data_IF_048277779774
#
_entry.id   IF_048277779774
#
_cell.length_a   1.000
_cell.length_b   1.000
_cell.length_c   1.000
_cell.angle_alpha   90.00
_cell.angle_beta   90.00
_cell.angle_gamma   90.00
#
_symmetry.space_group_name_H-M   'P 1'
#
loop_
_entity.id
_entity.type
_entity.pdbx_description
1 polymer ?
#
# COMPACT_ATOMS: atom_id res chain seq x y z
N UNK A 1 -0.81 33.49 23.88
CA UNK A 1 0.68 33.33 24.24
C UNK A 1 0.85 32.27 25.05
N UNK A 2 1.23 31.00 24.14
CA UNK A 2 1.86 30.23 25.23
C UNK A 2 3.27 30.02 25.40
N UNK A 3 3.17 29.84 26.77
CA UNK A 3 4.60 29.53 27.64
C UNK A 3 5.04 28.36 27.29
N UNK A 4 6.21 28.56 26.71
CA UNK A 4 7.23 27.20 26.24
C UNK A 4 7.71 26.61 27.52
N UNK A 5 6.99 25.94 27.95
CA UNK A 5 6.88 24.88 29.37
C UNK A 5 8.10 23.83 28.93
N UNK A 6 9.20 23.73 29.84
CA UNK A 6 10.44 22.54 29.83
C UNK A 6 9.56 21.06 29.48
N UNK A 7 9.58 20.91 28.81
CA UNK A 7 9.21 18.61 28.42
C UNK A 7 9.31 18.31 30.16
N UNK A 8 9.82 18.87 30.98
CA UNK A 8 9.47 17.68 32.56
C UNK A 8 8.37 18.47 33.38
N UNK A 9 7.31 19.17 33.22
CA UNK A 9 6.68 19.14 33.75
C UNK A 9 5.09 19.19 32.85
N UNK A 10 5.60 18.74 31.77
CA UNK A 10 4.00 18.19 31.04
C UNK A 10 3.05 17.38 31.57
N UNK A 11 2.04 17.49 31.27
CA UNK A 11 1.44 16.84 32.16
C UNK A 11 0.38 15.85 30.91
N UNK A 12 -0.50 14.82 31.49
CA UNK A 12 -1.44 13.94 30.83
C UNK A 12 -2.51 14.68 29.90
N UNK A 13 -2.98 15.79 30.83
CA UNK A 13 -4.09 16.61 30.34
C UNK A 13 -3.63 17.85 29.26
N UNK A 14 -2.38 18.17 29.73
CA UNK A 14 -1.71 18.63 28.04
C UNK A 14 -1.14 18.33 27.27
N UNK A 15 -1.13 16.96 27.36
CA UNK A 15 -0.53 15.83 26.07
C UNK A 15 -2.37 15.76 25.40
N UNK A 16 -3.15 15.43 26.26
CA UNK A 16 -4.99 15.08 25.77
C UNK A 16 -5.48 16.43 25.35
N UNK A 17 -5.23 17.72 25.81
CA UNK A 17 -5.65 19.03 25.11
C UNK A 17 -4.96 19.17 23.87
N UNK A 18 -3.62 19.20 24.05
CA UNK A 18 -2.80 19.08 22.36
C UNK A 18 -3.40 18.03 21.55
N UNK A 19 -3.48 16.91 22.13
CA UNK A 19 -4.08 16.33 21.09
C UNK A 19 -5.47 15.67 20.06
N UNK A 20 -6.14 16.79 20.90
CA UNK A 20 -7.68 17.53 20.67
C UNK A 20 -7.64 18.58 19.44
N UNK A 21 -6.61 19.52 19.78
CA UNK A 21 -6.01 20.91 18.57
C UNK A 21 -5.12 20.23 17.41
N UNK A 22 -4.39 19.43 17.59
CA UNK A 22 -3.49 18.99 16.46
C UNK A 22 -3.94 17.64 15.30
N UNK A 23 -3.69 17.61 13.79
CA UNK A 23 -3.72 16.95 12.91
C UNK A 23 -3.44 15.68 12.97
N UNK A 24 -4.29 14.51 12.55
CA UNK A 24 -3.85 12.97 12.99
C UNK A 24 -2.07 12.64 12.39
N UNK A 25 -1.68 13.35 11.53
CA UNK A 25 -0.24 12.94 11.04
C UNK A 25 0.81 13.64 11.94
N UNK A 26 0.82 14.64 12.70
CA UNK A 26 1.28 15.07 13.69
C UNK A 26 1.39 13.94 15.48
N UNK A 27 0.20 12.88 15.24
CA UNK A 27 0.04 12.58 16.47
C UNK A 27 0.92 10.72 16.45
N UNK A 28 1.08 10.49 14.74
CA UNK A 28 2.19 8.94 14.95
C UNK A 28 3.26 9.98 15.46
N UNK A 29 4.35 10.75 14.76
CA UNK A 29 5.27 11.17 15.14
C UNK A 29 5.82 11.72 16.78
N UNK A 30 4.40 12.17 16.87
CA UNK A 30 4.88 12.52 18.87
C UNK A 30 4.67 11.47 19.82
N UNK A 31 3.55 10.17 19.25
CA UNK A 31 3.78 9.12 19.39
C UNK A 31 5.03 8.25 19.98
N UNK A 32 5.33 7.96 18.78
CA UNK A 32 6.54 7.34 18.36
C UNK A 32 8.04 8.28 19.28
N UNK A 33 7.74 9.45 19.38
CA UNK A 33 8.96 10.01 19.62
C UNK A 33 8.30 10.12 21.73
N UNK A 34 7.69 10.02 22.24
CA UNK A 34 6.94 9.94 23.43
C UNK A 34 6.93 8.72 23.97
N UNK A 35 6.78 7.55 23.35
CA UNK A 35 7.34 6.29 23.30
C UNK A 35 8.88 6.40 23.27
N UNK A 36 9.70 6.69 23.09
CA UNK A 36 11.07 6.62 22.56
C UNK A 36 11.67 7.64 24.04
N UNK A 37 11.13 8.49 24.49
CA UNK A 37 11.53 9.15 25.64
C UNK A 37 10.75 8.78 26.86
N UNK A 38 9.64 8.01 26.94
CA UNK A 38 9.37 6.65 28.04
C UNK A 38 10.36 5.81 28.12
N UNK A 39 11.30 5.21 27.18
CA UNK A 39 12.36 4.06 26.76
C UNK A 39 13.63 4.94 27.53
N UNK A 40 13.87 5.79 27.12
CA UNK A 40 14.74 6.10 27.77
C UNK A 40 14.82 6.87 28.85
N UNK A 41 14.08 7.13 29.63
CA UNK A 41 13.47 7.79 30.98
C UNK A 41 13.58 9.08 31.03
N UNK A 42 14.13 9.85 29.95
CA UNK A 42 13.49 11.48 30.16
C UNK A 42 11.94 12.37 30.60
N UNK A 43 10.83 11.20 30.44
CA UNK A 43 10.04 11.80 30.99
C UNK A 43 8.93 10.57 31.26
N UNK A 44 8.11 11.02 32.28
CA UNK A 44 6.74 9.59 32.47
C UNK A 44 6.03 9.24 30.97
N UNK A 45 5.48 8.10 31.41
CA UNK A 45 4.70 7.44 30.17
C UNK A 45 3.30 8.49 29.96
N UNK A 46 3.52 9.08 28.74
CA UNK A 46 1.95 9.12 28.40
C UNK A 46 1.29 8.95 27.53
N UNK A 47 -0.21 8.20 27.73
CA UNK A 47 -0.85 7.63 27.47
C UNK A 47 -1.41 8.42 25.71
N UNK A 48 -1.56 7.86 24.66
CA UNK A 48 -2.13 8.64 23.86
C UNK A 48 -3.05 7.81 22.98
N UNK A 49 -4.39 8.18 22.76
CA UNK A 49 -5.44 7.32 22.45
C UNK A 49 -4.90 7.00 21.05
N UNK A 50 -5.35 5.55 20.84
CA UNK A 50 -4.45 5.13 19.80
C UNK A 50 -5.67 6.58 18.56
N UNK A 51 -4.39 7.00 17.73
CA UNK A 51 -4.88 8.32 16.53
C UNK A 51 -5.91 7.16 15.91
N UNK A 52 -6.97 6.61 15.54
CA UNK A 52 -7.66 6.60 14.75
C UNK A 52 -7.67 7.45 13.93
N UNK A 53 -6.55 7.32 12.08
CA UNK A 53 -6.39 7.60 11.29
C UNK A 53 -7.86 7.73 10.68
N UNK A 54 -8.64 8.97 10.56
CA UNK A 54 -10.27 9.07 9.89
C UNK A 54 -10.01 8.34 8.67
N UNK A 55 -8.40 8.40 7.60
CA UNK A 55 -8.03 7.97 6.47
C UNK A 55 -8.06 6.17 6.56
N UNK A 56 -8.46 5.95 7.77
CA UNK A 56 -7.72 4.14 7.95
C UNK A 56 -9.45 3.11 7.32
N UNK A 57 -10.27 3.84 7.68
CA UNK A 57 -11.38 3.24 7.03
C UNK A 57 -11.41 2.49 5.48
N UNK A 58 -11.60 1.46 5.48
CA UNK A 58 -11.14 1.14 4.19
C UNK A 58 -12.56 1.63 3.33
N UNK A 59 -12.27 2.13 2.36
CA UNK A 59 -13.39 2.61 1.32
C UNK A 59 -14.40 1.55 1.30
N UNK A 60 -15.89 1.15 0.84
CA UNK A 60 -16.64 0.51 0.34
C UNK A 60 -16.29 -0.11 -0.94
N UNK A 61 -16.51 -1.68 -0.91
CA UNK A 61 -15.72 -2.32 -1.51
C UNK A 61 -16.36 -2.25 -3.31
N UNK A 62 -18.29 -1.78 -2.96
CA UNK A 62 -18.68 -0.96 -4.34
C UNK A 62 -17.91 0.19 -4.95
N UNK A 63 -17.21 0.97 -4.07
CA UNK A 63 -16.39 1.91 -4.58
C UNK A 63 -14.98 1.23 -5.18
N UNK A 64 -14.28 0.84 -4.18
CA UNK A 64 -13.09 -0.45 -5.23
C UNK A 64 -13.28 -0.30 -6.69
N UNK A 65 -14.95 -1.62 -6.70
CA UNK A 65 -14.83 -1.92 -7.84
C UNK A 65 -14.86 -0.81 -8.83
N UNK A 66 -15.56 0.39 -8.74
CA UNK A 66 -16.06 1.19 -9.83
C UNK A 66 -14.69 2.29 -10.00
N UNK A 67 -14.22 2.26 -8.40
CA UNK A 67 -13.07 2.90 -9.38
C UNK A 67 -11.94 2.12 -10.12
N UNK A 68 -11.33 0.74 -9.88
CA UNK A 68 -11.09 -0.10 -10.17
C UNK A 68 -11.33 0.01 -12.12
N UNK A 69 -12.82 -0.41 -12.10
CA UNK A 69 -13.28 -0.37 -13.37
C UNK A 69 -13.38 1.03 -14.19
N UNK A 70 -13.12 2.29 -13.68
CA UNK A 70 -12.86 3.40 -13.95
C UNK A 70 -11.57 3.43 -14.73
N UNK A 71 -10.68 3.41 -13.99
CA UNK A 71 -8.98 3.24 -14.19
C UNK A 71 -8.90 2.16 -15.55
N UNK A 72 -9.46 0.83 -15.48
CA UNK A 72 -9.35 0.26 -16.54
C UNK A 72 -10.06 0.75 -17.72
N UNK A 73 -11.32 1.44 -17.56
CA UNK A 73 -11.94 1.61 -19.04
C UNK A 73 -11.25 3.01 -19.61
N UNK A 74 -10.71 3.89 -18.97
CA UNK A 74 -10.14 5.46 -19.06
C UNK A 74 -8.62 5.38 -19.85
N UNK A 75 -8.95 5.67 -21.11
CA UNK A 75 -7.86 6.23 -21.85
C UNK A 75 -7.25 7.19 -21.94
N UNK A 76 -7.68 8.20 -21.53
CA UNK A 76 -7.09 9.68 -21.28
C UNK A 76 -6.21 9.63 -20.08
N UNK A 77 -6.02 9.02 -18.79
CA UNK A 77 -4.94 9.38 -17.90
C UNK A 77 -3.66 8.74 -18.52
N UNK A 78 -2.58 8.53 -17.78
CA UNK A 78 -1.23 8.10 -18.35
C UNK A 78 -1.09 6.74 -17.42
N UNK A 79 -0.97 6.03 -18.92
CA UNK A 79 -0.78 4.75 -18.33
C UNK A 79 0.16 4.69 -17.33
N UNK A 80 1.15 4.72 -16.34
CA UNK A 80 1.85 5.09 -15.42
C UNK A 80 0.99 4.92 -14.09
N UNK A 81 -0.02 5.90 -14.12
CA UNK A 81 -0.76 6.21 -13.26
C UNK A 81 -1.77 5.28 -12.98
N UNK A 82 -2.34 4.73 -13.98
CA UNK A 82 -3.16 3.43 -14.58
C UNK A 82 -3.03 2.02 -13.95
N UNK A 83 -1.53 2.04 -14.30
CA UNK A 83 -1.32 0.43 -14.19
C UNK A 83 -0.80 0.43 -12.52
N UNK A 84 -0.17 1.68 -12.01
CA UNK A 84 -0.03 1.49 -10.69
C UNK A 84 -1.44 0.96 -9.34
N UNK A 85 -2.56 2.32 -10.16
CA UNK A 85 -3.70 2.05 -9.35
C UNK A 85 -4.40 0.66 -9.66
N UNK A 86 -3.99 -0.04 -10.74
CA UNK A 86 -4.44 -1.52 -10.86
C UNK A 86 -3.61 -2.54 -10.34
N UNK A 87 -2.67 -2.67 -9.61
CA UNK A 87 -1.92 -3.35 -9.39
C UNK A 87 -2.13 -3.03 -7.86
N UNK A 88 -2.37 -1.75 -7.18
CA UNK A 88 -2.96 -1.62 -6.13
C UNK A 88 -4.32 -1.70 -5.81
N UNK A 89 -4.93 -2.10 -6.20
CA UNK A 89 -6.75 -2.30 -6.44
C UNK A 89 -7.09 -3.83 -6.81
N UNK A 90 -5.90 -4.51 -7.39
CA UNK A 90 -6.40 -5.66 -7.72
C UNK A 90 -5.36 -6.50 -6.86
N UNK A 91 -4.42 -6.23 -6.62
CA UNK A 91 -3.19 -6.98 -5.86
C UNK A 91 -2.92 -6.49 -4.31
N UNK A 92 -3.31 -5.36 -4.04
CA UNK A 92 -3.61 -5.09 -2.57
C UNK A 92 -2.00 -4.33 -2.13
N UNK A 93 -1.43 -4.26 -3.02
CA UNK A 93 0.45 -3.88 -3.08
C UNK A 93 0.52 -2.34 -2.45
N UNK A 94 1.23 -2.48 -1.56
CA UNK A 94 2.34 -0.96 -1.41
C UNK A 94 2.71 -0.26 -2.48
N UNK A 95 2.52 0.94 -2.37
CA UNK A 95 3.44 2.10 -3.72
C UNK A 95 4.63 1.63 -3.57
N UNK A 96 5.16 1.72 -1.89
CA UNK A 96 6.68 1.28 -1.48
C UNK A 96 7.12 0.20 -2.69
N UNK A 97 6.14 -0.61 -2.36
CA UNK A 97 6.77 -2.22 -3.09
C UNK A 97 6.10 -2.20 -4.38
N UNK A 98 5.38 -1.86 -5.05
CA UNK A 98 5.30 -1.39 -6.46
C UNK A 98 6.03 -0.89 -7.11
N UNK A 99 6.67 0.38 -6.80
CA UNK A 99 7.97 1.00 -7.47
C UNK A 99 9.17 0.05 -7.30
N UNK A 100 9.31 -0.79 -6.86
CA UNK A 100 10.48 -1.88 -6.78
C UNK A 100 9.93 -3.31 -7.40
N UNK A 101 8.99 -3.20 -8.46
CA UNK A 101 8.76 -4.10 -9.50
C UNK A 101 9.89 -3.64 -10.49
N UNK A 102 9.92 -5.24 -11.18
CA UNK A 102 10.96 -4.97 -12.29
C UNK A 102 10.27 -5.53 -13.67
N UNK A 103 10.69 -5.10 -14.92
CA UNK A 103 10.23 -5.57 -15.72
C UNK A 103 9.68 -7.03 -15.87
N UNK A 104 10.93 -8.16 -15.23
CA UNK A 104 11.13 -9.63 -14.80
C UNK A 104 9.92 -10.29 -14.30
N UNK A 105 9.44 -9.09 -13.37
CA UNK A 105 8.56 -9.44 -12.42
C UNK A 105 6.91 -9.89 -13.30
N UNK A 106 6.66 -9.05 -14.72
CA UNK A 106 5.61 -9.60 -15.40
C UNK A 106 6.20 -10.75 -16.20
N UNK A 107 5.42 -11.56 -16.16
CA UNK A 107 5.83 -12.81 -16.75
C UNK A 107 4.54 -12.63 -17.69
N UNK A 108 4.84 -13.22 -18.97
CA UNK A 108 3.89 -14.10 -19.94
C UNK A 108 3.77 -15.34 -19.91
N UNK A 109 3.03 -16.07 -19.62
CA UNK A 109 2.73 -17.29 -19.85
C UNK A 109 1.83 -18.04 -20.43
N UNK A 110 2.03 -18.48 -21.77
CA UNK A 110 0.83 -18.91 -22.62
C UNK A 110 0.07 -17.80 -23.03
N UNK A 111 -1.03 -17.43 -22.64
CA UNK A 111 -1.70 -16.52 -23.57
C UNK A 111 -2.33 -15.73 -22.26
N UNK A 112 -1.60 -15.71 -21.42
CA UNK A 112 -1.63 -15.44 -20.03
C UNK A 112 -0.38 -14.59 -19.84
N UNK A 113 -0.71 -13.31 -18.48
CA UNK A 113 -0.19 -12.69 -18.11
C UNK A 113 -0.05 -12.88 -16.39
N UNK A 114 1.26 -12.77 -15.91
CA UNK A 114 1.57 -13.49 -14.13
C UNK A 114 1.94 -11.94 -14.00
N UNK A 115 2.00 -11.55 -12.11
CA UNK A 115 2.89 -10.61 -12.21
C UNK A 115 3.09 -11.95 -10.53
N UNK A 116 4.50 -11.78 -10.45
CA UNK A 116 5.81 -12.43 -9.83
C UNK A 116 5.09 -11.25 -8.38
N UNK A 117 4.23 -11.77 -7.33
CA UNK A 117 4.20 -10.89 -6.24
C UNK A 117 4.35 -11.71 -4.80
N UNK A 118 4.07 -13.23 -5.37
CA UNK A 118 4.84 -14.04 -4.75
C UNK A 118 4.93 -15.54 -5.21
N UNK A 119 4.94 -16.63 -4.36
CA UNK A 119 5.02 -17.89 -5.15
C UNK A 119 3.86 -19.19 -4.96
N UNK A 120 3.21 -19.20 -5.84
CA UNK A 120 3.33 -19.10 -7.52
C UNK A 120 2.54 -17.33 -7.98
N UNK A 121 3.31 -17.20 -8.77
CA UNK A 121 3.19 -15.93 -9.48
C UNK A 121 1.76 -15.78 -9.53
N UNK A 122 1.33 -14.37 -9.10
CA UNK A 122 -0.50 -13.97 -9.39
C UNK A 122 -0.77 -13.77 -10.69
N UNK A 123 -1.81 -14.33 -11.01
CA UNK A 123 -2.63 -14.30 -12.64
C UNK A 123 -3.38 -12.58 -12.72
N UNK A 124 -2.70 -11.85 -13.45
CA UNK A 124 -3.21 -10.79 -13.87
C UNK A 124 -4.73 -11.14 -15.35
N UNK A 125 -5.92 -10.55 -14.40
CA UNK A 125 -7.17 -10.51 -15.29
C UNK A 125 -7.28 -9.43 -16.12
N UNK A 126 -7.76 -10.22 -17.45
CA UNK A 126 -8.52 -9.33 -18.19
C UNK A 126 -9.52 -7.92 -17.58
N UNK A 127 -9.00 -6.87 -17.85
CA UNK A 127 -8.25 -6.03 -19.25
C UNK A 127 -6.92 -5.75 -18.32
N UNK A 128 -7.10 -5.68 -17.05
CA UNK A 128 -5.34 -5.34 -16.70
C UNK A 128 -4.23 -6.31 -17.53
N UNK A 129 -4.23 -7.56 -17.47
CA UNK A 129 -3.01 -7.91 -18.57
C UNK A 129 -2.95 -7.24 -19.63
N UNK A 130 -3.87 -6.88 -20.71
CA UNK A 130 -3.55 -6.15 -21.20
C UNK A 130 -2.64 -4.54 -21.04
N UNK A 131 -3.36 -4.18 -20.23
CA UNK A 131 -3.00 -2.70 -19.39
C UNK A 131 -1.37 -2.37 -19.07
N UNK A 132 -1.04 -4.13 -18.33
CA UNK A 132 0.58 -4.39 -18.02
C UNK A 132 1.45 -4.28 -19.55
N UNK A 133 0.97 -4.96 -20.52
CA UNK A 133 1.88 -5.28 -21.59
C UNK A 133 2.21 -3.95 -21.98
N UNK A 134 0.56 -2.83 -22.60
CA UNK A 134 1.02 -1.78 -23.47
C UNK A 134 1.54 -1.27 -22.17
N UNK A 135 1.60 -1.35 -21.18
CA UNK A 135 2.49 0.10 -19.96
C UNK A 135 3.71 -0.41 -20.76
N UNK A 136 3.96 -1.74 -20.41
CA UNK A 136 6.00 -2.33 -20.87
C UNK A 136 6.34 -1.67 -22.08
N UNK A 137 5.90 -1.82 -23.07
CA UNK A 137 5.84 -1.22 -24.31
C UNK A 137 6.16 0.43 -24.11
N UNK A 138 5.84 1.06 -23.57
CA UNK A 138 5.69 2.50 -23.33
C UNK A 138 6.24 3.13 -22.18
N UNK A 139 6.62 2.81 -21.90
CA UNK A 139 7.38 2.92 -20.03
C UNK A 139 7.82 4.35 -20.45
N UNK A 140 7.35 5.37 -19.58
CA UNK A 140 7.85 7.04 -19.25
C UNK A 140 9.54 6.60 -18.55
N UNK A 141 9.96 7.96 -18.71
CA UNK A 141 11.49 7.91 -18.47
C UNK A 141 12.72 7.04 -19.38
N UNK A 142 12.36 6.67 -20.27
CA UNK A 142 13.23 5.74 -20.68
C UNK A 142 14.17 6.61 -21.88
N UNK A 143 13.99 7.76 -22.39
CA UNK A 143 14.74 8.77 -23.35
C UNK A 143 15.87 9.18 -23.06
N UNK A 144 16.03 9.17 -21.84
CA UNK A 144 17.52 9.32 -21.61
C UNK A 144 18.71 8.68 -21.77
N UNK A 145 19.78 8.48 -22.09
CA UNK A 145 20.39 7.93 -22.42
C UNK A 145 21.11 6.57 -21.29
N UNK A 146 21.01 7.75 -20.21
CA UNK A 146 20.92 6.38 -18.66
C UNK A 146 19.99 5.91 -18.14
N UNK A 147 18.77 5.62 -18.95
CA UNK A 147 17.54 4.91 -18.54
C UNK A 147 16.94 3.53 -19.59
N UNK A 148 17.93 4.00 -20.53
CA UNK A 148 17.19 2.83 -21.58
C UNK A 148 17.26 1.44 -21.56
N UNK A 149 18.45 0.91 -20.82
CA UNK A 149 18.25 -0.37 -20.35
C UNK A 149 17.54 -0.64 -18.58
N UNK A 150 17.03 0.77 -18.02
CA UNK A 150 15.92 0.35 -17.23
C UNK A 150 15.26 -1.11 -16.65
N UNK A 151 15.40 -2.12 -15.89
CA UNK A 151 14.49 -2.92 -15.91
C UNK A 151 13.84 -2.98 -14.62
N UNK A 152 13.88 -1.44 -14.00
CA UNK A 152 12.86 -0.67 -13.17
C UNK A 152 11.24 -1.01 -14.35
N UNK A 153 9.85 -1.50 -13.71
CA UNK A 153 8.88 -1.38 -14.20
C UNK A 153 8.30 0.12 -14.30
N UNK A 154 8.49 0.25 -13.03
CA UNK A 154 8.33 2.11 -12.75
C UNK A 154 9.99 2.89 -12.37
N UNK A 155 10.56 3.06 -13.86
CA UNK A 155 11.74 4.04 -13.99
C UNK A 155 11.65 5.58 -13.47
N UNK A 156 12.57 5.83 -12.05
CA UNK A 156 12.86 7.02 -11.69
C UNK A 156 13.75 7.99 -12.55
N UNK A 157 13.49 9.54 -12.20
CA UNK A 157 14.24 10.14 -13.53
C UNK A 157 15.90 10.09 -13.15
N UNK A 158 16.58 9.23 -12.06
CA UNK A 158 17.86 9.24 -11.85
C UNK A 158 18.28 7.56 -12.57
N UNK A 159 19.27 7.84 -13.07
CA UNK A 159 19.65 6.11 -14.18
C UNK A 159 19.86 5.48 -12.85
N UNK A 160 19.27 3.91 -12.81
CA UNK A 160 18.90 2.70 -12.33
C UNK A 160 18.42 3.05 -10.86
N UNK A 161 17.31 3.90 -10.88
CA UNK A 161 16.82 4.50 -9.57
C UNK A 161 15.36 3.85 -10.05
N UNK A 162 14.19 3.17 -9.16
CA UNK A 162 12.95 3.40 -9.52
C UNK A 162 12.00 4.78 -9.45
N UNK A 163 11.11 4.95 -9.43
CA UNK A 163 10.42 5.74 -9.16
C UNK A 163 10.15 6.34 -7.53
N UNK A 164 10.15 7.31 -7.09
CA UNK A 164 9.51 7.59 -5.69
C UNK A 164 8.14 6.93 -5.38
N UNK A 165 8.05 6.52 -4.01
CA UNK A 165 6.89 6.05 -4.13
C UNK A 165 6.01 7.31 -3.55
N UNK A 166 6.12 8.52 -3.16
CA UNK A 166 5.47 10.02 -2.81
C UNK A 166 5.16 10.38 -4.42
N UNK A 167 5.67 10.11 -5.73
CA UNK A 167 5.88 10.59 -6.65
C UNK A 167 4.96 9.61 -7.30
N UNK A 168 4.60 8.18 -7.08
CA UNK A 168 4.10 7.19 -7.35
C UNK A 168 2.01 7.33 -6.68
N UNK A 169 2.35 7.93 -5.56
CA UNK A 169 1.02 8.23 -4.65
C UNK A 169 0.43 9.47 -5.03
N UNK A 170 1.06 10.22 -5.56
CA UNK A 170 0.67 11.77 -6.25
C UNK A 170 0.03 11.62 -7.42
N UNK A 171 0.45 10.55 -8.56
CA UNK A 171 0.11 10.06 -9.47
C UNK A 171 -1.28 9.34 -9.47
N UNK A 172 -1.46 8.07 -8.25
CA UNK A 172 -2.23 7.44 -8.17
C UNK A 172 -3.29 8.45 -7.72
N UNK A 173 -3.59 9.27 -6.25
CA UNK A 173 -3.65 10.29 -5.91
C UNK A 173 -4.96 11.18 -7.13
N UNK A 174 -4.08 11.55 -8.27
CA UNK A 174 -4.58 12.42 -9.46
C UNK A 174 -5.39 11.24 -10.22
N UNK A 175 -5.78 10.30 -10.04
CA UNK A 175 -6.56 9.04 -9.99
C UNK A 175 -8.04 9.35 -9.70
N UNK A 176 -8.32 9.81 -8.44
CA UNK A 176 -9.07 9.81 -7.49
C UNK A 176 -8.99 8.82 -6.72
N UNK A 177 -7.82 7.86 -6.60
CA UNK A 177 -7.89 6.37 -5.85
C UNK A 177 -6.98 6.81 -4.74
N UNK A 178 -7.32 6.51 -3.21
CA UNK A 178 -6.97 7.05 -2.12
C UNK A 178 -6.00 5.57 -1.74
N UNK A 179 -4.74 5.89 -1.95
CA UNK A 179 -3.84 4.29 -1.88
C UNK A 179 -4.01 3.70 -0.39
N UNK A 180 -4.13 4.44 1.02
CA UNK A 180 -4.24 3.56 1.84
C UNK A 180 -5.73 3.07 1.90
N UNK A 181 -6.50 3.80 1.48
CA UNK A 181 -8.17 3.19 1.33
C UNK A 181 -8.65 2.25 0.59
N UNK A 182 -7.82 2.34 -0.46
CA UNK A 182 -7.98 1.35 -1.73
C UNK A 182 -7.24 0.25 -1.29
N UNK A 183 -6.02 0.22 -1.00
CA UNK A 183 -5.50 -0.92 -0.23
C UNK A 183 -6.37 -1.66 0.56
N UNK A 184 -6.45 -0.70 1.49
CA UNK A 184 -7.52 -1.21 2.87
C UNK A 184 -8.67 -2.64 2.35
N UNK A 185 -9.25 -2.04 1.10
CA UNK A 185 -10.50 -2.03 0.81
C UNK A 185 -10.45 -3.39 -0.36
N UNK A 186 -9.45 -3.42 -1.13
CA UNK A 186 -8.56 -4.64 -1.80
C UNK A 186 -8.26 -5.83 -0.97
N UNK A 187 -7.49 -5.35 0.24
CA UNK A 187 -6.94 -7.02 1.64
C UNK A 187 -8.31 -7.03 2.00
N UNK A 188 -9.43 -6.45 1.92
CA UNK A 188 -10.83 -6.91 2.55
C UNK A 188 -11.61 -7.42 1.59
N UNK A 189 -11.71 -7.38 0.36
CA UNK A 189 -12.15 -8.01 -0.86
C UNK A 189 -11.42 -10.16 -0.85
N UNK A 190 -10.43 -9.49 -0.73
CA UNK A 190 -9.47 -10.97 -1.14
C UNK A 190 -9.62 -11.47 0.01
N UNK A 191 -9.76 -11.22 1.25
CA UNK A 191 -10.30 -11.83 2.77
C UNK A 191 -11.38 -12.73 2.82
N UNK A 192 -12.42 -11.89 1.90
CA UNK A 192 -13.80 -12.66 1.81
C UNK A 192 -13.78 -13.62 1.22
N UNK A 193 -13.22 -13.76 -0.27
CA UNK A 193 -12.17 -14.62 -1.01
C UNK A 193 -11.80 -15.57 -0.45
N UNK A 194 -10.70 -15.39 -0.31
CA UNK A 194 -10.36 -16.32 0.20
C UNK A 194 -9.22 -16.37 1.53
N UNK A 195 -8.49 -17.57 2.08
CA UNK A 195 -7.91 -17.46 3.71
C UNK A 195 -6.96 -16.65 3.90
N UNK A 196 -6.46 -15.96 4.72
CA UNK A 196 -5.68 -14.76 5.17
C UNK A 196 -4.15 -15.76 4.30
N UNK A 197 -3.61 -16.93 5.00
CA UNK A 197 -2.23 -17.35 4.41
C UNK A 197 -2.18 -17.68 2.69
N UNK A 198 -3.67 -17.61 2.01
CA UNK A 198 -3.10 -17.91 0.40
C UNK A 198 -3.12 -16.85 0.44
N UNK A 199 -3.78 -15.74 0.61
CA UNK A 199 -3.40 -14.30 0.48
C UNK A 199 -2.12 -13.79 0.39
N UNK A 200 -1.73 -13.74 1.73
CA UNK A 200 -0.38 -13.79 2.02
C UNK A 200 0.93 -14.22 1.04
N UNK A 201 0.47 -15.50 1.21
CA UNK A 201 1.35 -16.35 0.17
C UNK A 201 1.27 -15.96 -1.49
N UNK A 202 0.31 -15.95 -2.56
CA UNK A 202 0.09 -15.27 -3.38
C UNK A 202 0.44 -13.87 -3.23
N UNK A 203 0.23 -13.03 -2.74
CA UNK A 203 0.33 -11.93 -2.69
C UNK A 203 1.84 -11.18 -1.94
N UNK A 204 2.46 -12.21 -1.45
CA UNK A 204 3.57 -12.29 -0.98
C UNK A 204 3.29 -10.64 0.31
N UNK A 205 2.54 -10.86 0.90
CA UNK A 205 2.70 -10.44 2.92
C UNK A 205 2.99 -11.24 3.92
N UNK A 206 3.19 -10.98 4.68
CA UNK A 206 3.76 -11.32 5.65
C UNK A 206 2.75 -12.05 6.79
N UNK A 207 2.60 -13.23 6.98
CA UNK A 207 1.03 -13.56 7.34
C UNK A 207 0.19 -12.93 8.26
N UNK A 208 1.20 -12.45 9.74
CA UNK A 208 0.86 -12.23 11.05
C UNK A 208 -0.01 -10.59 10.32
N UNK A 209 0.81 -9.92 9.25
CA UNK A 209 0.37 -9.07 9.12
C UNK A 209 -1.01 -9.22 8.31
N UNK A 210 -1.43 -10.15 7.23
CA UNK A 210 -2.69 -10.11 6.34
C UNK A 210 -3.21 -11.03 7.71
N UNK A 211 -3.57 -11.61 8.65
CA UNK A 211 -4.30 -12.26 9.47
C UNK A 211 -5.05 -11.23 10.24
N UNK A 212 -4.08 -10.25 11.28
CA UNK A 212 -4.77 -8.80 11.68
C UNK A 212 -5.68 -8.09 10.47
N UNK A 213 -5.44 -8.16 9.61
CA UNK A 213 -6.20 -7.40 8.77
C UNK A 213 -7.82 -8.19 8.39
N UNK A 214 -7.16 -9.51 7.82
CA UNK A 214 -8.55 -10.43 8.37
C UNK A 214 -9.48 -10.57 9.20
N UNK A 215 -8.83 -10.37 10.69
CA UNK A 215 -9.64 -10.23 11.81
C UNK A 215 -10.27 -8.36 12.05
N UNK A 216 -9.51 -8.17 11.29
CA UNK A 216 -10.36 -6.06 11.43
C UNK A 216 -11.70 -5.98 10.36
N UNK A 217 -11.50 -7.28 9.06
CA UNK A 217 -12.28 -7.41 8.31
C UNK A 217 -13.69 -8.14 8.59
N UNK A 218 -13.79 -8.71 9.71
CA UNK A 218 -15.00 -9.33 10.65
C UNK A 218 -14.67 -10.79 10.54
N UNK A 219 -13.73 -11.55 9.12
CA UNK A 219 -13.43 -12.43 8.90
C UNK A 219 -13.13 -13.61 9.84
N UNK A 220 -13.68 -14.65 10.70
CA UNK A 220 -12.76 -15.31 11.56
C UNK A 220 -13.28 -16.92 10.43
N UNK A 221 -11.87 -17.30 9.75
CA UNK A 221 -12.25 -18.29 9.36
C UNK A 221 -11.08 -19.49 10.19
N UNK A 222 -12.30 -20.53 10.72
CA UNK A 222 -11.89 -21.38 11.99
C UNK A 222 -11.10 -22.40 11.70
N UNK A 223 -11.08 -22.98 10.48
CA UNK A 223 -10.79 -24.38 9.87
C UNK A 223 -9.70 -24.52 8.90
N UNK A 224 -9.00 -23.20 8.24
CA UNK A 224 -7.67 -23.43 7.61
C UNK A 224 -6.66 -23.85 8.22
N UNK A 225 -6.49 -25.30 7.90
CA UNK A 225 -5.08 -26.11 8.07
C UNK A 225 -3.90 -25.67 6.92
N UNK A 226 -3.12 -24.98 7.46
CA UNK A 226 -1.83 -24.55 6.23
C UNK A 226 -1.04 -26.49 5.38
N UNK A 227 -1.98 -26.11 4.11
CA UNK A 227 -1.65 -27.61 3.54
C UNK A 227 -0.14 -27.72 3.35
N UNK A 228 0.45 -28.88 3.70
CA UNK A 228 1.75 -29.46 3.77
C UNK A 228 2.63 -28.70 2.24
N UNK A 229 3.57 -28.07 1.95
CA UNK A 229 4.50 -27.89 1.29
C UNK A 229 5.62 -29.42 1.23
N UNK A 230 5.04 -29.99 0.99
CA UNK A 230 6.55 -31.57 1.00
C UNK A 230 6.72 -31.10 -0.91
N UNK A 231 7.83 -31.05 -0.96
CA UNK A 231 8.45 -30.87 -2.20
C UNK A 231 8.41 -30.37 -3.54
#
# INVERSE_FOLDING_TARGET
MAQAGMFADCTQADVDAWSVEHANSNRINVRAFLHWSARTRLTRRFELPAALSPGNAPMPDRQCTALLGQVLADHTTPLRSRVAAVILLLYAQPLSRITQFTIDDVVRDGDGVLLRLGDPPSPAPEPGATLLLEYLGQRTNMATATNRESRWLFPGRRAGQPLRSDTLSALVHALGVPATAGRAAAIRQHVLDLPAPIIATALGYHQVTTARLATEAGTTWPNYAPGDRSK
#
